data_IF_654969369881
#
_entry.id   IF_654969369881
#
_cell.length_a   1.000
_cell.length_b   1.000
_cell.length_c   1.000
_cell.angle_alpha   90.00
_cell.angle_beta   90.00
_cell.angle_gamma   90.00
#
_symmetry.space_group_name_H-M   'P 1'
#
loop_
_entity.id
_entity.type
_entity.pdbx_description
1 polymer ?
#
# COMPACT_ATOMS: atom_id res chain seq x y z
N UNK A 1 7.06 7.00 -23.61
CA UNK A 1 5.64 7.69 -23.33
C UNK A 1 5.95 8.80 -22.63
N UNK A 2 5.41 9.97 -23.11
CA UNK A 2 5.37 11.43 -22.71
C UNK A 2 5.42 11.34 -21.15
N UNK A 3 6.83 12.14 -20.76
CA UNK A 3 6.76 11.72 -18.80
C UNK A 3 5.04 12.70 -18.64
N UNK A 4 5.16 13.75 -18.94
CA UNK A 4 3.71 14.36 -18.49
C UNK A 4 2.46 13.25 -18.69
N UNK A 5 2.61 12.26 -19.21
CA UNK A 5 1.53 11.45 -19.73
C UNK A 5 2.08 10.19 -18.37
N UNK A 6 2.93 9.43 -18.34
CA UNK A 6 3.19 8.97 -17.09
C UNK A 6 2.62 9.59 -15.75
N UNK A 7 3.12 10.47 -15.56
CA UNK A 7 2.57 11.52 -14.17
C UNK A 7 1.15 11.74 -14.16
N UNK A 8 0.42 11.63 -14.79
CA UNK A 8 -1.25 11.84 -15.69
C UNK A 8 -1.43 10.21 -14.91
N UNK A 9 -0.80 9.25 -15.56
CA UNK A 9 -1.45 8.02 -15.01
C UNK A 9 -1.16 7.39 -13.79
N UNK A 10 0.27 7.94 -13.35
CA UNK A 10 0.43 7.78 -12.01
C UNK A 10 -0.30 8.15 -11.08
N UNK A 11 -0.73 9.54 -11.21
CA UNK A 11 -1.40 10.59 -10.48
C UNK A 11 -3.04 9.78 -9.92
N UNK A 12 -3.58 9.61 -11.37
CA UNK A 12 -4.80 8.73 -11.34
C UNK A 12 -5.20 7.82 -10.81
N UNK A 13 -4.11 6.68 -10.75
CA UNK A 13 -3.87 5.05 -10.44
C UNK A 13 -3.96 5.81 -8.43
N UNK A 14 -3.12 6.12 -8.07
CA UNK A 14 -2.97 6.75 -6.93
C UNK A 14 -4.18 7.20 -6.21
N UNK A 15 -4.90 8.07 -6.83
CA UNK A 15 -6.26 8.62 -6.64
C UNK A 15 -7.38 7.97 -6.59
N UNK A 16 -7.39 6.98 -7.37
CA UNK A 16 -8.20 5.92 -7.33
C UNK A 16 -8.09 4.97 -6.48
N UNK A 17 -7.05 4.75 -6.07
CA UNK A 17 -6.68 3.30 -4.91
C UNK A 17 -6.83 3.97 -3.64
N UNK A 18 -6.76 5.46 -3.52
CA UNK A 18 -7.36 6.08 -2.12
C UNK A 18 -8.75 6.32 -2.15
N UNK A 19 -9.49 6.78 -3.23
CA UNK A 19 -10.67 6.64 -3.39
C UNK A 19 -11.26 5.33 -2.87
N UNK A 20 -10.46 3.87 -3.74
CA UNK A 20 -11.46 2.83 -3.51
C UNK A 20 -10.85 1.94 -2.13
N UNK A 21 -9.72 2.45 -1.03
CA UNK A 21 -9.40 1.99 -0.38
C UNK A 21 -10.11 2.49 0.93
N UNK A 22 -10.69 3.73 0.98
CA UNK A 22 -11.49 4.86 1.61
C UNK A 22 -13.25 4.16 1.65
N UNK A 23 -13.49 3.34 0.53
CA UNK A 23 -15.02 2.96 0.57
C UNK A 23 -14.84 1.44 1.01
N UNK A 24 -13.92 0.66 0.45
CA UNK A 24 -13.75 -0.51 1.46
C UNK A 24 -13.51 -0.06 2.52
N UNK A 25 -13.09 0.65 3.64
CA UNK A 25 -13.06 0.93 4.64
C UNK A 25 -14.40 1.36 5.80
N UNK A 26 -15.01 2.23 5.01
CA UNK A 26 -16.28 2.24 5.44
C UNK A 26 -17.47 1.34 4.87
N UNK A 27 -17.42 0.40 3.84
CA UNK A 27 -18.03 -0.59 4.10
C UNK A 27 -17.57 -1.72 4.99
N UNK A 28 -16.54 -1.87 5.54
CA UNK A 28 -16.00 -3.11 6.30
C UNK A 28 -16.07 -2.42 7.89
N UNK A 29 -16.53 -0.90 8.05
CA UNK A 29 -16.69 -0.32 9.26
C UNK A 29 -18.04 -0.91 9.52
N UNK A 30 -19.30 -0.57 8.40
CA UNK A 30 -20.77 -0.83 8.58
C UNK A 30 -20.92 -2.44 9.00
N UNK A 31 -20.03 -3.25 8.58
CA UNK A 31 -19.60 -4.78 8.83
C UNK A 31 -19.72 -4.90 10.27
N UNK A 32 -19.08 -4.12 11.32
CA UNK A 32 -18.26 -4.35 12.73
C UNK A 32 -17.28 -5.18 12.40
N UNK A 33 -16.54 -4.93 11.37
CA UNK A 33 -15.13 -5.75 11.31
C UNK A 33 -13.87 -4.14 11.32
N UNK A 34 -13.81 -3.98 12.54
CA UNK A 34 -12.99 -2.67 12.83
C UNK A 34 -11.99 -2.45 12.73
N UNK A 35 -10.94 -3.55 12.05
CA UNK A 35 -9.78 -4.08 12.60
C UNK A 35 -9.47 -4.23 11.01
N UNK A 36 -10.54 -4.74 10.17
CA UNK A 36 -10.20 -4.22 8.49
C UNK A 36 -10.31 -2.73 8.22
N UNK A 37 -11.34 -2.32 8.37
CA UNK A 37 -11.81 -1.37 8.34
C UNK A 37 -10.20 0.02 8.71
N UNK A 38 -10.03 0.09 9.85
CA UNK A 38 -8.63 0.59 10.56
C UNK A 38 -7.38 0.35 9.27
N UNK A 39 -7.08 -1.05 8.86
CA UNK A 39 -6.05 -1.52 8.15
C UNK A 39 -6.33 -0.56 6.54
N UNK A 40 -7.50 -0.54 5.86
CA UNK A 40 -7.72 0.12 4.79
C UNK A 40 -7.83 1.53 5.17
N UNK A 41 -8.04 2.48 6.77
CA UNK A 41 -7.49 3.74 6.72
C UNK A 41 -6.09 4.22 7.14
N UNK A 42 -5.50 3.22 7.36
CA UNK A 42 -4.09 3.43 7.34
C UNK A 42 -3.13 3.34 5.66
N UNK A 43 -3.54 2.11 5.29
CA UNK A 43 -3.58 2.42 3.82
C UNK A 43 -3.42 3.51 3.13
N UNK A 44 -4.84 3.80 3.02
CA UNK A 44 -5.39 5.46 2.64
C UNK A 44 -4.17 6.41 3.05
N UNK A 45 -3.24 6.66 4.30
CA UNK A 45 -2.77 7.49 4.97
C UNK A 45 -1.82 7.28 3.87
N UNK A 46 -1.07 5.94 4.11
CA UNK A 46 0.42 5.87 3.64
C UNK A 46 0.65 5.88 2.16
N UNK A 47 -0.62 5.82 1.40
CA UNK A 47 -0.92 6.42 -0.13
C UNK A 47 -0.13 7.58 -0.56
N UNK A 48 -1.54 8.22 0.31
CA UNK A 48 -1.16 9.74 0.55
C UNK A 48 0.21 10.08 0.90
N UNK A 49 0.78 9.97 1.27
CA UNK A 49 2.46 9.80 1.35
C UNK A 49 3.09 9.44 0.29
N UNK A 50 2.86 8.29 -0.03
CA UNK A 50 3.61 7.74 -1.29
C UNK A 50 3.70 8.70 -2.16
N UNK A 51 2.54 8.92 -2.88
CA UNK A 51 1.74 9.97 -3.56
C UNK A 51 2.69 11.00 -3.22
N UNK A 52 2.66 11.61 -2.62
CA UNK A 52 3.11 12.78 -1.99
C UNK A 52 5.09 12.77 -2.20
N UNK A 53 5.55 11.73 -1.81
CA UNK A 53 7.52 11.43 -1.99
C UNK A 53 7.21 11.31 -3.80
N UNK A 54 6.45 11.25 -4.53
CA UNK A 54 6.51 11.01 -6.00
C UNK A 54 6.75 12.42 -6.67
N UNK A 55 6.23 13.12 -6.07
CA UNK A 55 6.32 14.87 -6.23
C UNK A 55 7.84 15.65 -6.16
N UNK A 56 8.40 14.77 -4.64
CA UNK A 56 9.46 15.81 -4.28
C UNK A 56 10.23 14.86 -5.03
N UNK A 57 11.85 15.94 -5.24
CA UNK A 57 13.05 15.54 -5.45
C UNK A 57 13.61 14.14 -4.93
N UNK A 58 14.22 13.00 -5.73
CA UNK A 58 14.32 11.81 -5.30
C UNK A 58 15.46 11.57 -4.16
N UNK A 59 16.42 12.43 -3.95
CA UNK A 59 17.26 12.60 -2.73
C UNK A 59 16.43 13.02 -1.68
N UNK A 60 15.10 14.10 -1.80
CA UNK A 60 14.62 14.40 -0.51
C UNK A 60 13.35 13.36 -0.34
N UNK A 61 12.57 12.51 -0.99
CA UNK A 61 11.71 11.54 -1.08
C UNK A 61 12.00 10.48 0.35
N UNK A 62 12.97 10.42 0.47
CA UNK A 62 13.43 8.66 0.94
C UNK A 62 12.61 9.13 2.82
N UNK A 63 12.72 9.96 3.55
CA UNK A 63 12.07 9.54 4.82
C UNK A 63 10.26 9.70 4.25
N UNK A 64 10.03 10.43 3.81
CA UNK A 64 8.38 10.62 3.54
C UNK A 64 7.74 9.18 2.77
N UNK A 65 8.47 8.62 1.56
CA UNK A 65 8.46 7.40 0.87
C UNK A 65 8.43 5.78 2.21
N UNK A 66 9.52 6.41 3.21
CA UNK A 66 9.81 5.13 4.13
C UNK A 66 8.34 5.23 4.99
N UNK A 67 7.67 6.52 5.72
CA UNK A 67 6.74 6.46 6.16
C UNK A 67 5.79 6.20 5.50
N UNK A 68 5.61 6.24 4.24
CA UNK A 68 4.28 5.77 3.69
C UNK A 68 4.63 4.23 3.46
N UNK A 69 6.11 3.53 3.19
CA UNK A 69 5.90 2.31 3.06
C UNK A 69 5.83 1.52 4.54
N UNK A 70 5.71 2.33 5.89
CA UNK A 70 5.67 1.84 6.87
C UNK A 70 3.97 1.68 7.44
N UNK A 71 3.59 2.81 6.96
CA UNK A 71 2.14 2.45 6.98
C UNK A 71 1.57 1.78 6.18
N UNK A 72 1.67 1.51 4.90
CA UNK A 72 1.31 -0.04 3.94
C UNK A 72 1.75 -1.40 4.82
N UNK A 73 2.64 -1.14 5.44
CA UNK A 73 3.44 -2.51 5.89
C UNK A 73 2.35 -2.62 6.99
N UNK A 74 2.50 -1.77 8.03
CA UNK A 74 1.37 -1.69 9.22
C UNK A 74 -0.42 -1.93 8.90
N UNK A 75 -0.91 -1.63 7.76
CA UNK A 75 -2.15 -1.67 6.79
C UNK A 75 -2.11 -3.50 6.51
N UNK A 76 -0.76 -3.66 5.63
CA UNK A 76 -1.17 -5.05 5.25
C UNK A 76 -1.24 -6.44 6.27
N UNK A 77 -0.43 -6.17 7.70
CA UNK A 77 -0.73 -6.38 8.89
C UNK A 77 -2.27 -6.73 9.60
N UNK A 78 -2.68 -5.39 9.57
CA UNK A 78 -4.20 -5.42 9.97
C UNK A 78 -4.90 -5.94 9.03
N UNK A 79 -4.73 -6.09 7.76
CA UNK A 79 -5.88 -6.66 6.87
C UNK A 79 -5.50 -8.46 6.74
N UNK A 80 -4.58 -8.83 6.89
CA UNK A 80 -3.63 -10.30 7.14
C UNK A 80 -4.53 -10.48 8.32
N UNK A 81 -4.47 -9.96 9.38
CA UNK A 81 -4.72 -10.69 10.85
C UNK A 81 -5.91 -11.54 10.90
N UNK A 82 -7.18 -10.73 10.82
CA UNK A 82 -8.47 -10.94 10.89
C UNK A 82 -8.39 -12.47 9.57
N UNK A 83 -9.67 -13.34 9.97
CA UNK A 83 -9.80 -14.09 9.23
C UNK A 83 -10.91 -13.87 8.30
N UNK A 84 -11.38 -12.89 8.04
CA UNK A 84 -12.19 -12.06 7.03
C UNK A 84 -12.00 -12.21 5.31
N UNK A 85 -10.56 -12.25 5.15
CA UNK A 85 -10.48 -12.70 3.40
C UNK A 85 -10.14 -14.45 3.37
N UNK A 86 -9.74 -14.85 2.24
CA UNK A 86 -9.14 -15.68 1.92
C UNK A 86 -7.67 -16.13 2.36
N UNK A 87 -7.30 -17.28 2.48
CA UNK A 87 -6.17 -17.38 3.49
C UNK A 87 -4.93 -17.10 2.56
N UNK A 88 -4.95 -17.08 1.20
CA UNK A 88 -3.91 -17.05 0.27
C UNK A 88 -3.79 -15.61 -0.02
N UNK A 89 -4.64 -13.82 0.14
CA UNK A 89 -4.78 -13.10 0.41
C UNK A 89 -3.97 -12.76 1.82
N UNK A 90 -4.81 -13.42 2.79
CA UNK A 90 -3.78 -13.34 3.90
C UNK A 90 -2.09 -12.94 3.95
N UNK A 91 -2.30 -13.92 3.16
CA UNK A 91 -0.38 -14.38 2.98
C UNK A 91 0.28 -13.46 2.51
N UNK A 92 -0.54 -13.19 1.18
CA UNK A 92 0.26 -12.27 0.21
C UNK A 92 0.45 -11.29 1.21
N UNK A 93 -0.73 -10.52 1.54
CA UNK A 93 -0.28 -9.34 2.53
C UNK A 93 0.93 -8.81 3.56
N UNK A 94 0.63 -10.53 4.18
CA UNK A 94 1.62 -10.86 4.98
C UNK A 94 3.35 -10.33 4.80
N UNK A 95 3.08 -11.22 3.13
CA UNK A 95 4.55 -10.90 2.56
C UNK A 95 4.83 -9.46 2.14
N UNK A 96 3.55 -8.86 1.33
CA UNK A 96 3.89 -7.68 1.18
C UNK A 96 4.25 -6.37 1.96
N UNK A 97 3.80 -7.02 3.45
CA UNK A 97 3.98 -5.70 4.91
C UNK A 97 5.67 -5.86 4.92
N UNK A 98 5.72 -7.32 5.50
CA UNK A 98 7.22 -7.65 6.13
C UNK A 98 8.16 -7.29 4.95
N UNK A 99 8.42 -7.18 3.65
CA UNK A 99 9.35 -6.48 2.35
C UNK A 99 8.97 -4.88 2.59
N UNK A 100 7.68 -4.91 2.14
CA UNK A 100 7.63 -3.09 2.80
C UNK A 100 7.85 -2.55 4.13
N UNK A 101 7.70 -3.31 5.26
CA UNK A 101 8.80 -3.17 6.55
C UNK A 101 9.78 -2.84 6.63
N UNK A 102 11.05 -3.98 5.67
CA UNK A 102 12.40 -4.34 5.56
C UNK A 102 12.90 -2.89 4.36
N UNK A 103 12.00 -2.14 3.87
CA UNK A 103 11.97 -1.19 2.84
C UNK A 103 12.35 0.28 3.88
N UNK A 104 11.24 -0.15 4.27
CA UNK A 104 11.03 1.35 5.73
C UNK A 104 12.17 1.88 6.31
N UNK A 105 12.48 0.46 6.85
CA UNK A 105 13.60 0.19 8.19
C UNK A 105 14.85 0.99 7.29
N UNK A 106 14.91 0.11 6.21
CA UNK A 106 16.46 0.98 5.12
C UNK A 106 16.56 2.32 5.11
N UNK A 107 15.27 2.83 5.04
CA UNK A 107 15.27 4.44 4.47
C UNK A 107 15.06 5.27 5.88
N UNK A 108 14.51 4.61 6.91
CA UNK A 108 15.04 5.61 7.91
C UNK A 108 16.38 5.14 8.56
N UNK A 109 16.99 4.04 8.53
CA UNK A 109 18.64 4.37 8.69
C UNK A 109 19.49 5.01 7.66
N UNK A 110 19.09 5.48 6.92
CA UNK A 110 19.75 6.60 6.02
C UNK A 110 20.12 6.12 4.60
N UNK A 111 19.45 5.17 4.13
CA UNK A 111 19.51 4.05 2.81
C UNK A 111 18.91 5.36 1.92
N UNK A 112 20.13 5.60 0.90
CA UNK A 112 19.30 6.61 -0.01
C UNK A 112 18.34 6.04 -0.91
N UNK A 113 17.52 6.56 -1.44
CA UNK A 113 16.48 6.17 -2.22
C UNK A 113 16.51 6.85 -3.90
N UNK A 114 17.20 5.36 -4.52
CA UNK A 114 17.97 5.57 -6.12
C UNK A 114 17.22 4.68 -6.77
N UNK A 115 17.31 5.49 -8.34
CA UNK A 115 16.64 4.71 -9.59
C UNK A 115 17.00 3.66 -9.63
N UNK A 116 18.45 2.77 -8.90
CA UNK A 116 18.74 1.38 -9.01
C UNK A 116 19.23 0.61 -7.63
N UNK A 117 18.37 1.60 -7.10
CA UNK A 117 17.87 0.97 -5.53
C UNK A 117 17.37 -0.49 -5.80
N UNK A 118 18.31 -1.41 -5.84
CA UNK A 118 17.81 -2.62 -5.97
C UNK A 118 17.06 -2.30 -4.95
N UNK A 119 15.85 -4.07 -5.67
CA UNK A 119 14.52 -4.42 -6.10
C UNK A 119 13.41 -4.58 -4.92
N UNK A 120 13.88 -4.30 -3.49
CA UNK A 120 12.73 -4.58 -2.39
C UNK A 120 11.78 -3.77 -2.56
N UNK A 121 11.67 -2.85 -2.73
CA UNK A 121 10.44 -1.94 -3.27
C UNK A 121 9.29 -2.98 -4.57
N UNK A 122 10.47 -2.53 -5.40
CA UNK A 122 9.68 -3.96 -6.87
C UNK A 122 9.25 -5.14 -6.54
N UNK A 123 9.71 -5.70 -5.28
CA UNK A 123 9.44 -7.39 -5.15
C UNK A 123 8.31 -7.34 -3.94
N UNK A 124 8.16 -6.22 -3.45
CA UNK A 124 6.66 -5.79 -2.76
C UNK A 124 5.80 -5.55 -3.45
N UNK A 125 5.64 -4.87 -4.74
CA UNK A 125 4.78 -4.36 -5.47
C UNK A 125 3.36 -6.00 -5.99
N UNK A 126 4.05 -6.87 -6.30
CA UNK A 126 2.81 -7.96 -7.04
C UNK A 126 2.67 -8.31 -5.76
N UNK A 127 2.89 -8.56 -4.78
CA UNK A 127 2.38 -9.06 -3.60
C UNK A 127 1.04 -8.02 -3.01
N UNK A 128 1.67 -6.86 -2.94
CA UNK A 128 0.54 -5.74 -2.53
C UNK A 128 -0.60 -5.88 -3.49
N UNK A 129 -0.31 -5.88 -5.12
CA UNK A 129 -1.52 -6.02 -5.78
C UNK A 129 -2.36 -7.03 -6.18
N UNK A 130 -1.71 -8.58 -5.76
CA UNK A 130 -2.30 -9.39 -5.36
C UNK A 130 -3.37 -9.26 -4.02
N UNK A 131 -2.96 -8.75 -3.06
CA UNK A 131 -3.79 -8.67 -1.85
C UNK A 131 -4.93 -7.72 -2.08
N UNK A 132 -4.91 -6.02 -3.26
CA UNK A 132 -5.85 -5.39 -3.03
C UNK A 132 -6.62 -6.14 -3.98
N UNK A 133 -6.35 -7.15 -5.06
CA UNK A 133 -7.27 -7.42 -5.80
C UNK A 133 -7.66 -9.13 -5.21
N UNK A 134 -7.30 -9.26 -4.48
CA UNK A 134 -8.05 -10.33 -3.55
C UNK A 134 -9.34 -10.34 -2.64
N UNK A 135 -9.00 -8.62 -2.37
CA UNK A 135 -9.89 -8.01 -1.18
C UNK A 135 -11.47 -7.52 -2.22
N UNK A 136 -10.72 -7.03 -3.00
CA UNK A 136 -11.77 -6.41 -4.01
C UNK A 136 -12.81 -8.02 -4.88
N UNK A 137 -11.98 -8.76 -5.34
CA UNK A 137 -12.59 -10.51 -5.63
C UNK A 137 -13.44 -10.51 -4.27
N UNK A 138 -13.11 -10.50 -3.11
CA UNK A 138 -14.09 -11.33 -1.97
C UNK A 138 -15.19 -10.05 -1.99
N UNK A 139 -15.13 -9.11 -2.26
CA UNK A 139 -15.97 -7.88 -1.95
C UNK A 139 -16.99 -7.98 -3.36
N UNK A 140 -16.53 -8.61 -4.42
CA UNK A 140 -17.32 -8.92 -5.68
C UNK A 140 -18.67 -10.19 -5.01
N UNK A 141 -17.44 -11.18 -4.74
CA UNK A 141 -18.35 -12.43 -3.96
C UNK A 141 -19.59 -12.23 -3.05
N UNK A 142 -18.95 -11.51 -2.13
CA UNK A 142 -20.04 -10.84 -1.00
C UNK A 142 -21.52 -10.02 -1.69
N UNK A 143 -20.70 -9.86 -2.63
CA UNK A 143 -22.53 -8.57 -3.19
C UNK A 143 -23.42 -9.90 -3.77
#
# INVERSE_FOLDING_TARGET
>A
MPVAVRGLLWGLDGVALIVATALLALHYFRKSEDIVAAGFLVFVVGEALVLSSAAMDLAMSGPTFGAGASLWAASLYLLSAPRVAAFWVRIAGAIAGSLLLVVAVQLFMGSALTPLSKPLPFFAYPFLVATLLGWAWERFRSA
#
